data_IF_794414636825
#
_entry.id   IF_794414636825
#
_cell.length_a   1.000
_cell.length_b   1.000
_cell.length_c   1.000
_cell.angle_alpha   90.00
_cell.angle_beta   90.00
_cell.angle_gamma   90.00
#
_symmetry.space_group_name_H-M   'P 1'
#
loop_
_entity.id
_entity.type
_entity.pdbx_description
1 polymer ?
#
# COMPACT_ATOMS: atom_id res chain seq x y z
N UNK A 1 13.07 -3.07 -5.62
CA UNK A 1 12.14 -2.06 -4.81
C UNK A 1 11.13 -2.41 -4.20
N UNK A 2 10.47 -2.33 -3.09
CA UNK A 2 9.30 -2.72 -2.82
C UNK A 2 8.57 -1.50 -2.54
N UNK A 3 7.42 -1.63 -2.65
CA UNK A 3 6.39 -0.73 -2.39
C UNK A 3 4.68 -0.62 -1.72
N UNK A 4 4.50 0.35 -0.87
CA UNK A 4 3.41 -0.53 -0.04
C UNK A 4 2.48 0.60 -0.08
N UNK A 5 1.07 0.40 -0.64
CA UNK A 5 0.05 1.92 -0.10
C UNK A 5 -0.60 1.40 0.48
N UNK A 6 -1.05 2.45 1.54
CA UNK A 6 -2.03 2.28 2.51
C UNK A 6 -2.91 2.70 2.36
N UNK A 7 -4.02 2.46 2.21
CA UNK A 7 -5.84 2.86 1.91
C UNK A 7 -5.71 2.69 0.35
N UNK A 8 -5.79 1.45 -0.30
CA UNK A 8 -6.14 1.13 -1.60
C UNK A 8 -7.71 1.37 -1.73
N UNK A 9 -8.47 2.23 -1.11
CA UNK A 9 -9.93 2.54 -1.88
C UNK A 9 -9.71 3.15 -3.39
N UNK A 10 -10.40 4.14 -3.60
CA UNK A 10 -10.22 5.37 -4.87
C UNK A 10 -8.81 5.62 -5.56
N UNK A 11 -8.74 6.50 -4.75
CA UNK A 11 -7.06 7.11 -5.12
C UNK A 11 -5.79 5.87 -4.99
N UNK A 12 -5.79 5.25 -3.76
CA UNK A 12 -4.75 4.59 -3.56
C UNK A 12 -5.06 3.08 -4.82
N UNK A 13 -6.15 2.32 -4.83
CA UNK A 13 -6.11 1.52 -5.71
C UNK A 13 -6.16 2.31 -7.49
N UNK A 14 -5.84 3.43 -7.75
CA UNK A 14 -5.66 4.04 -8.84
C UNK A 14 -4.06 4.01 -8.83
N UNK A 15 -3.50 4.74 -7.93
CA UNK A 15 -2.03 4.48 -7.95
C UNK A 15 -1.71 3.04 -8.26
N UNK A 16 -1.81 2.12 -7.76
CA UNK A 16 -1.58 0.47 -7.70
C UNK A 16 -1.81 -0.33 -8.46
N UNK A 17 -2.64 0.05 -9.67
CA UNK A 17 -3.31 -0.23 -10.83
C UNK A 17 -2.03 0.48 -11.95
N UNK A 18 -1.79 1.23 -11.97
CA UNK A 18 -0.54 2.39 -12.63
C UNK A 18 0.46 2.04 -12.37
N UNK A 19 1.12 1.94 -11.25
CA UNK A 19 2.52 1.66 -10.71
C UNK A 19 2.22 -0.30 -11.88
N UNK A 20 1.53 -0.93 -11.45
CA UNK A 20 1.64 -2.09 -11.67
C UNK A 20 1.81 -2.00 -13.77
N UNK A 21 1.39 -1.55 -14.68
CA UNK A 21 1.39 -1.10 -15.60
C UNK A 21 2.17 -0.73 -16.42
N UNK A 22 3.27 0.23 -15.06
CA UNK A 22 4.62 0.47 -15.50
C UNK A 22 5.56 -0.76 -15.65
N UNK A 23 6.67 0.34 -16.03
CA UNK A 23 7.65 -0.82 -16.58
C UNK A 23 9.13 -0.42 -14.76
N UNK A 24 8.83 0.27 -14.05
CA UNK A 24 9.08 0.44 -12.91
C UNK A 24 9.68 -0.39 -12.11
N UNK A 25 8.17 -0.90 -11.59
CA UNK A 25 7.90 -1.93 -10.79
C UNK A 25 7.22 -3.17 -11.39
N UNK A 26 8.03 -4.32 -10.75
CA UNK A 26 6.28 -5.49 -10.99
C UNK A 26 5.40 -5.43 -10.06
N UNK A 27 4.29 -6.26 -10.34
CA UNK A 27 2.79 -6.51 -9.65
C UNK A 27 3.63 -6.92 -8.24
N UNK A 28 4.44 -7.64 -8.32
CA UNK A 28 4.60 -8.30 -7.04
C UNK A 28 5.53 -7.66 -6.15
N UNK A 29 6.03 -6.21 -6.21
CA UNK A 29 6.78 -5.62 -5.25
C UNK A 29 6.07 -4.43 -4.83
N UNK A 30 4.10 -4.46 -5.15
CA UNK A 30 3.23 -3.80 -4.65
C UNK A 30 2.47 -4.60 -3.74
N UNK A 31 2.46 -4.03 -2.24
CA UNK A 31 1.14 -4.43 -1.31
C UNK A 31 0.83 -3.43 -1.26
N UNK A 32 -0.93 -4.13 -1.18
CA UNK A 32 -1.82 -2.74 -1.00
C UNK A 32 -2.68 -2.93 0.03
N UNK A 33 -2.90 -2.23 1.18
CA UNK A 33 -3.81 -2.53 2.54
C UNK A 33 -5.57 -1.78 2.21
N UNK A 34 -5.98 -2.21 2.56
CA UNK A 34 -7.61 -1.57 2.95
C UNK A 34 -8.35 -2.31 3.74
N UNK A 35 -9.28 -1.51 4.53
CA UNK A 35 -10.49 -1.84 5.43
C UNK A 35 -11.45 -2.62 4.55
N UNK A 36 -11.64 -1.98 3.32
CA UNK A 36 -12.50 -3.21 2.71
C UNK A 36 -11.98 -4.06 1.90
N UNK A 37 -12.59 -5.43 2.04
CA UNK A 37 -11.39 -6.53 1.49
C UNK A 37 -12.32 -6.53 0.15
N UNK A 38 -13.27 -6.28 0.31
CA UNK A 38 -13.97 -6.29 -1.29
C UNK A 38 -13.26 -5.53 -2.17
N UNK A 39 -12.76 -4.23 -2.10
CA UNK A 39 -11.72 -3.24 -2.97
C UNK A 39 -10.37 -4.32 -2.72
N UNK A 40 -9.76 -4.69 -2.06
CA UNK A 40 -8.62 -6.02 -1.73
C UNK A 40 -8.97 -6.59 -3.20
N UNK A 41 -9.65 -7.47 -3.01
CA UNK A 41 -10.44 -8.23 -3.90
C UNK A 41 -10.69 -8.08 -5.15
N UNK A 42 -10.74 -7.07 -5.44
CA UNK A 42 -11.44 -6.22 -6.83
C UNK A 42 -9.72 -5.95 -7.32
N UNK A 43 -8.83 -5.44 -6.97
CA UNK A 43 -7.25 -5.08 -6.85
C UNK A 43 -6.99 -6.48 -7.60
N UNK A 44 -7.22 -7.60 -6.48
CA UNK A 44 -6.22 -8.60 -7.19
C UNK A 44 -7.01 -9.16 -8.47
N UNK A 45 -7.83 -9.17 -8.63
CA UNK A 45 -8.73 -10.12 -9.84
C UNK A 45 -8.18 -8.99 -11.17
N UNK A 46 -7.63 -7.86 -11.31
CA UNK A 46 -6.94 -7.40 -12.45
C UNK A 46 -5.46 -7.41 -11.99
N UNK A 47 -4.99 -7.54 -11.36
CA UNK A 47 -3.44 -7.52 -11.00
C UNK A 47 -3.51 -8.43 -9.90
N UNK A 48 -3.57 -10.21 -10.13
CA UNK A 48 -3.09 -11.11 -9.59
C UNK A 48 -2.20 -11.24 -8.50
N UNK A 49 -0.68 -10.78 -9.10
CA UNK A 49 0.69 -10.41 -8.42
C UNK A 49 0.67 -9.24 -7.44
N UNK A 50 -0.26 -8.52 -7.18
CA UNK A 50 -0.23 -7.40 -6.09
C UNK A 50 -0.74 -8.27 -5.11
N UNK A 51 0.12 -8.02 -4.15
CA UNK A 51 0.58 -8.50 -2.38
C UNK A 51 -1.17 -7.83 -1.67
N UNK A 52 -1.88 -8.09 -1.19
CA UNK A 52 -3.25 -7.51 -0.53
C UNK A 52 -3.17 -8.12 1.20
N UNK A 53 -3.86 -7.44 1.74
CA UNK A 53 -3.27 -7.38 3.31
C UNK A 53 -3.81 -5.91 4.02
N UNK A 54 -4.97 -6.53 5.09
CA UNK A 54 -6.00 -5.92 5.90
C UNK A 54 -4.87 -4.73 6.96
N UNK A 55 -3.26 -5.58 7.01
CA UNK A 55 -3.13 -4.56 8.00
C UNK A 55 -1.41 -4.26 7.52
N UNK A 56 -1.67 -2.87 7.92
CA UNK A 56 -0.63 -1.40 8.11
C UNK A 56 1.03 -2.39 8.33
N UNK A 57 0.56 -2.51 9.17
CA UNK A 57 2.05 -2.57 9.88
C UNK A 57 2.71 -3.85 9.25
N UNK A 58 2.30 -4.92 8.61
CA UNK A 58 2.78 -5.71 7.67
C UNK A 58 3.39 -5.47 6.54
N UNK A 59 2.35 -4.60 5.82
CA UNK A 59 2.96 -3.97 4.62
C UNK A 59 4.01 -3.34 5.27
N UNK A 60 3.95 -2.42 6.22
CA UNK A 60 4.89 -1.23 6.47
C UNK A 60 6.36 -1.61 6.39
N UNK A 61 6.17 -3.10 7.37
CA UNK A 61 7.26 -3.64 7.48
C UNK A 61 8.39 -4.00 6.38
N UNK A 62 7.75 -4.12 5.47
CA UNK A 62 8.62 -4.76 4.23
C UNK A 62 9.07 -3.85 3.58
N UNK A 63 8.39 -3.01 3.37
CA UNK A 63 8.44 -1.92 2.05
C UNK A 63 9.84 -0.94 2.09
N UNK A 64 10.42 -0.54 1.08
CA UNK A 64 11.32 0.19 0.58
C UNK A 64 10.49 1.83 0.71
N UNK A 65 9.44 1.79 0.27
CA UNK A 65 8.72 3.21 -0.29
C UNK A 65 7.03 2.66 0.62
N UNK A 66 6.61 4.05 1.29
CA UNK A 66 4.70 3.94 1.56
C UNK A 66 4.68 5.05 1.44
N UNK A 67 3.19 4.68 0.43
CA UNK A 67 2.60 5.71 0.22
C UNK A 67 1.21 5.46 0.91
N UNK A 68 1.19 6.64 1.39
CA UNK A 68 -0.37 6.37 2.55
C UNK A 68 -1.64 7.51 1.73
N UNK A 69 -2.66 6.65 1.14
CA UNK A 69 -3.25 7.45 0.51
C UNK A 69 -4.88 7.41 1.03
N UNK A 70 -4.99 7.25 2.57
CA UNK A 70 -5.93 7.10 3.12
C UNK A 70 -6.90 8.67 3.21
N UNK A 71 -7.83 9.08 4.04
CA UNK A 71 -7.89 10.28 3.93
C UNK A 71 -7.47 11.29 5.04
N UNK A 72 -7.36 12.41 4.92
CA UNK A 72 -6.52 13.05 5.60
C UNK A 72 -6.96 13.12 7.08
N UNK A 73 -7.84 12.53 8.23
CA UNK A 73 -8.25 12.61 9.30
C UNK A 73 -7.87 11.15 9.58
N UNK A 74 -7.27 10.09 8.76
CA UNK A 74 -7.21 9.16 9.17
C UNK A 74 -5.68 9.09 9.27
N UNK A 75 -4.63 9.69 8.78
CA UNK A 75 -2.89 10.06 8.42
C UNK A 75 -2.30 9.49 9.67
N UNK A 76 -2.57 10.61 10.70
CA UNK A 76 -1.80 10.22 11.93
C UNK A 76 -2.21 9.36 12.47
N UNK A 77 -3.13 8.48 12.71
CA UNK A 77 -3.74 7.21 12.70
C UNK A 77 -2.76 6.26 12.16
N UNK A 78 -2.33 6.34 10.93
CA UNK A 78 -1.60 5.27 10.55
C UNK A 78 -0.35 5.57 10.71
N UNK A 79 -0.16 6.68 10.74
CA UNK A 79 2.00 6.63 10.87
C UNK A 79 1.96 6.61 12.58
N UNK A 80 1.09 6.47 13.57
CA UNK A 80 1.13 5.78 14.73
C UNK A 80 1.20 4.30 14.80
N UNK A 81 0.23 3.95 14.07
CA UNK A 81 0.13 2.23 13.89
C UNK A 81 1.70 1.45 13.22
N UNK A 82 2.31 2.30 12.27
CA UNK A 82 2.99 1.68 11.31
C UNK A 82 4.33 2.20 12.24
N UNK A 83 4.91 2.82 12.77
CA UNK A 83 5.73 3.93 13.70
C UNK A 83 7.01 2.85 14.10
N UNK A 84 6.74 1.61 14.87
CA UNK A 84 7.55 0.51 15.10
C UNK A 84 8.20 -0.67 14.29
N UNK A 85 7.66 -0.12 12.85
CA UNK A 85 8.25 -0.40 11.92
C UNK A 85 8.79 -0.01 11.00
N UNK A 86 8.92 1.48 10.74
CA UNK A 86 9.67 2.59 10.28
C UNK A 86 10.78 2.70 10.56
N UNK A 87 12.21 3.00 9.22
CA UNK A 87 13.28 3.01 9.37
C UNK A 87 13.73 4.21 8.87
N UNK A 88 14.63 5.00 9.35
CA UNK A 88 15.30 6.27 9.10
C UNK A 88 15.45 6.28 7.13
N UNK A 89 15.57 5.57 6.67
CA UNK A 89 16.19 5.10 5.33
C UNK A 89 14.70 5.35 4.18
N UNK A 90 13.50 4.87 4.70
CA UNK A 90 12.74 4.09 3.81
C UNK A 90 11.99 6.03 4.04
N UNK A 91 11.09 5.81 2.86
CA UNK A 91 10.20 7.05 2.19
C UNK A 91 8.89 6.92 1.96
N UNK A 92 8.23 7.77 2.93
CA UNK A 92 6.95 8.35 3.55
C UNK A 92 6.03 8.88 2.48
N UNK A 93 4.94 8.94 1.23
CA UNK A 93 4.20 9.89 0.29
C UNK A 93 2.97 9.64 0.82
#
# INVERSE_FOLDING_TARGET
MKISIIGAGSIGGAIARGLAKGTLFKASDITCTSLSEAALQDLKKGYPDIHITQDNLEAARSADMIIIAVKPWHVEGIIDEIKPVLQLDRQII
#
